data_IF_985736515576
#
_entry.id   IF_985736515576
#
_cell.length_a   1.000
_cell.length_b   1.000
_cell.length_c   1.000
_cell.angle_alpha   90.00
_cell.angle_beta   90.00
_cell.angle_gamma   90.00
#
_symmetry.space_group_name_H-M   'P 1'
#
loop_
_entity.id
_entity.type
_entity.pdbx_description
1 polymer ?
#
# COMPACT_ATOMS: atom_id res chain seq x y z
N UNK A 1 35.15 -3.68 -50.76
CA UNK A 1 35.82 -3.28 -51.44
C UNK A 1 37.09 -2.40 -50.93
N UNK A 2 38.24 -2.95 -50.94
CA UNK A 2 39.31 -2.57 -51.11
C UNK A 2 40.00 -0.98 -51.45
N UNK A 3 40.34 -0.27 -51.16
CA UNK A 3 41.45 0.82 -51.98
C UNK A 3 42.31 0.53 -53.05
N UNK A 4 42.64 -0.85 -53.34
CA UNK A 4 42.80 -1.56 -54.77
C UNK A 4 42.39 -1.91 -55.60
N UNK A 5 40.84 -1.79 -55.78
CA UNK A 5 39.88 -2.19 -56.52
C UNK A 5 39.69 -0.51 -58.01
N UNK A 6 39.80 0.65 -56.83
CA UNK A 6 39.47 1.96 -57.57
C UNK A 6 41.24 2.52 -58.31
N UNK A 7 42.26 1.53 -57.54
CA UNK A 7 43.82 2.02 -57.98
C UNK A 7 43.26 1.41 -58.89
N UNK A 8 43.03 0.11 -59.07
CA UNK A 8 42.83 -0.80 -60.54
C UNK A 8 42.75 -0.17 -61.46
N UNK A 9 41.26 0.54 -61.58
CA UNK A 9 40.49 1.04 -62.70
C UNK A 9 41.21 2.29 -63.28
N UNK A 10 41.73 3.01 -62.57
CA UNK A 10 42.95 4.00 -62.50
C UNK A 10 44.17 3.72 -63.46
N UNK A 11 44.87 2.75 -62.61
CA UNK A 11 45.94 2.17 -63.30
C UNK A 11 45.07 1.57 -64.77
N UNK A 12 43.88 0.67 -65.40
CA UNK A 12 43.51 0.25 -66.47
C UNK A 12 43.56 1.47 -67.51
N UNK A 13 42.76 2.76 -66.71
CA UNK A 13 42.81 3.83 -67.79
C UNK A 13 44.22 4.49 -68.09
N UNK A 14 45.13 4.67 -67.24
CA UNK A 14 46.36 4.71 -67.64
C UNK A 14 47.12 3.94 -68.58
N UNK A 15 46.95 2.39 -68.87
CA UNK A 15 47.41 2.09 -69.37
C UNK A 15 46.75 2.27 -70.99
N UNK A 16 45.42 1.67 -70.72
CA UNK A 16 45.01 2.67 -72.21
C UNK A 16 45.32 3.45 -73.35
N UNK A 17 45.43 4.63 -72.20
CA UNK A 17 46.02 6.11 -72.24
C UNK A 17 47.49 5.72 -73.10
N UNK A 18 48.60 5.17 -72.75
CA UNK A 18 49.76 4.54 -73.34
C UNK A 18 49.37 4.12 -74.11
N UNK A 19 48.80 3.00 -74.68
CA UNK A 19 48.83 2.05 -76.25
C UNK A 19 48.12 3.17 -77.52
N UNK A 20 47.60 4.24 -77.02
CA UNK A 20 46.95 4.92 -77.69
C UNK A 20 47.61 6.00 -78.85
N UNK A 21 47.35 5.91 -80.08
CA UNK A 21 47.61 7.09 -80.57
C UNK A 21 47.19 8.61 -80.46
N UNK A 22 48.07 9.96 -80.42
CA UNK A 22 47.28 11.16 -80.20
C UNK A 22 46.27 11.29 -81.03
N UNK A 23 45.51 10.61 -82.17
CA UNK A 23 44.73 11.47 -82.84
C UNK A 23 43.50 10.51 -82.07
N UNK A 24 43.50 8.83 -81.77
CA UNK A 24 42.69 8.36 -81.57
C UNK A 24 42.82 8.70 -80.25
N UNK A 25 43.37 9.53 -78.79
CA UNK A 25 43.03 10.49 -77.89
C UNK A 25 42.11 11.38 -77.90
N UNK A 26 42.44 12.09 -79.12
CA UNK A 26 41.76 13.01 -79.50
C UNK A 26 39.95 12.82 -79.92
N UNK A 27 39.91 11.74 -80.44
CA UNK A 27 38.38 11.12 -80.40
C UNK A 27 37.84 10.33 -79.19
N UNK A 28 38.27 9.86 -78.16
CA UNK A 28 38.04 8.88 -77.00
C UNK A 28 38.20 9.68 -75.72
N UNK A 29 39.60 10.64 -75.84
CA UNK A 29 39.81 11.02 -74.52
C UNK A 29 38.62 11.37 -73.47
N UNK A 30 38.13 12.31 -74.14
CA UNK A 30 36.45 12.74 -73.26
C UNK A 30 35.96 11.86 -72.75
N UNK A 31 35.75 10.69 -73.28
CA UNK A 31 34.72 9.80 -72.99
C UNK A 31 35.90 9.06 -71.96
N UNK A 32 37.16 8.56 -71.92
CA UNK A 32 37.61 7.80 -70.64
C UNK A 32 37.79 8.94 -69.95
N UNK A 33 37.94 10.26 -69.42
CA UNK A 33 37.89 10.82 -68.25
C UNK A 33 36.57 11.03 -68.03
N UNK A 34 35.06 10.80 -69.11
CA UNK A 34 34.20 10.60 -67.88
C UNK A 34 34.08 9.28 -67.50
N UNK A 35 34.35 8.37 -68.02
CA UNK A 35 34.55 7.25 -67.21
C UNK A 35 34.94 7.24 -66.12
N UNK A 36 36.10 7.65 -66.22
CA UNK A 36 37.11 7.99 -64.87
C UNK A 36 36.07 8.31 -63.94
N UNK A 37 35.61 9.94 -64.09
CA UNK A 37 34.67 10.27 -63.41
C UNK A 37 33.34 9.50 -62.79
N UNK A 38 32.73 9.05 -63.23
CA UNK A 38 31.29 8.61 -63.08
C UNK A 38 32.04 7.36 -62.02
N UNK A 39 33.15 6.67 -62.06
CA UNK A 39 33.64 5.51 -62.35
C UNK A 39 34.05 5.88 -60.20
N UNK A 40 34.83 7.06 -60.47
CA UNK A 40 35.04 7.67 -59.01
C UNK A 40 33.80 7.94 -58.05
N UNK A 41 32.88 8.60 -58.87
CA UNK A 41 31.54 9.19 -57.92
C UNK A 41 30.97 7.55 -57.50
N UNK A 42 31.11 6.55 -58.06
CA UNK A 42 30.35 5.58 -57.84
C UNK A 42 31.40 4.28 -56.57
N UNK A 43 32.91 4.80 -57.06
CA UNK A 43 33.16 4.19 -55.72
C UNK A 43 33.52 4.90 -54.56
N UNK A 44 32.94 6.43 -54.31
CA UNK A 44 32.56 7.30 -53.04
C UNK A 44 31.42 6.73 -52.29
N UNK A 45 30.71 6.75 -53.42
CA UNK A 45 29.00 6.25 -53.37
C UNK A 45 29.04 5.02 -52.31
N UNK A 46 29.57 4.35 -52.51
CA UNK A 46 29.44 2.83 -51.93
C UNK A 46 30.77 2.90 -50.83
N UNK A 47 32.03 3.37 -50.70
CA UNK A 47 32.72 3.88 -49.63
C UNK A 47 31.62 4.28 -48.58
N UNK A 48 30.80 5.61 -48.99
CA UNK A 48 29.84 6.12 -47.97
C UNK A 48 28.99 5.16 -47.55
N UNK A 49 28.15 4.27 -48.32
CA UNK A 49 26.65 3.12 -48.21
C UNK A 49 27.76 2.05 -46.97
N UNK A 50 29.39 1.87 -46.97
CA UNK A 50 29.82 1.03 -46.62
C UNK A 50 29.87 1.40 -45.39
N UNK A 51 30.52 2.20 -44.77
CA UNK A 51 30.76 3.16 -43.94
C UNK A 51 29.25 3.21 -42.57
N UNK A 52 28.54 3.88 -43.34
CA UNK A 52 26.89 3.89 -43.39
C UNK A 52 26.45 2.29 -42.29
N UNK A 53 26.84 1.15 -43.18
CA UNK A 53 26.39 0.19 -43.25
C UNK A 53 26.99 -0.28 -41.56
N UNK A 54 27.97 0.28 -41.75
CA UNK A 54 28.87 -0.66 -40.57
C UNK A 54 28.68 0.09 -39.72
N UNK A 55 28.34 1.63 -39.56
CA UNK A 55 27.94 2.32 -38.50
C UNK A 55 25.99 1.95 -37.81
N UNK A 56 25.72 1.26 -38.87
CA UNK A 56 23.84 1.14 -38.54
C UNK A 56 24.01 -0.71 -38.01
N UNK A 57 25.46 -1.30 -38.23
CA UNK A 57 25.55 -2.62 -37.36
C UNK A 57 25.88 -2.06 -35.97
N UNK A 58 26.57 -1.57 -35.85
CA UNK A 58 27.19 -0.94 -34.42
C UNK A 58 25.86 -0.90 -33.63
N UNK A 59 25.24 0.23 -34.16
CA UNK A 59 23.86 0.95 -33.43
C UNK A 59 23.41 -0.12 -33.24
N UNK A 60 22.88 -1.49 -34.26
CA UNK A 60 21.99 -2.60 -33.52
C UNK A 60 22.43 -3.67 -32.35
N UNK A 61 23.44 -3.70 -32.47
CA UNK A 61 24.16 -4.35 -31.85
C UNK A 61 24.24 -3.66 -30.09
N UNK A 62 24.44 -2.62 -29.87
CA UNK A 62 24.14 -1.85 -28.98
C UNK A 62 22.33 -1.71 -28.76
N UNK A 63 21.66 -1.55 -29.16
CA UNK A 63 20.45 -1.66 -29.26
C UNK A 63 19.89 -2.89 -28.57
N UNK A 64 20.77 -4.15 -29.28
CA UNK A 64 20.52 -5.52 -28.74
C UNK A 64 20.85 -5.49 -27.56
N UNK A 65 21.93 -5.40 -27.26
CA UNK A 65 22.77 -4.99 -25.35
C UNK A 65 21.76 -4.53 -25.15
N UNK A 66 21.07 -3.42 -25.08
CA UNK A 66 20.08 -2.26 -24.18
C UNK A 66 18.38 -3.31 -24.08
N UNK A 67 17.80 -3.70 -24.99
CA UNK A 67 16.86 -4.68 -25.19
C UNK A 67 17.35 -5.85 -24.34
N UNK A 68 18.22 -6.95 -23.91
CA UNK A 68 18.83 -7.84 -23.03
C UNK A 68 18.71 -7.59 -21.51
N UNK A 69 19.38 -5.57 -21.69
CA UNK A 69 19.49 -5.17 -19.79
C UNK A 69 17.62 -4.93 -19.71
N UNK A 70 17.19 -4.66 -20.29
CA UNK A 70 15.79 -3.79 -20.27
C UNK A 70 14.98 -4.98 -19.85
N UNK A 71 15.06 -6.95 -20.27
CA UNK A 71 14.34 -7.89 -20.23
C UNK A 71 14.92 -8.09 -19.04
N UNK A 72 16.52 -8.37 -18.21
CA UNK A 72 16.76 -8.15 -17.09
C UNK A 72 16.28 -7.61 -15.89
N UNK A 73 16.09 -6.10 -16.08
CA UNK A 73 15.74 -5.45 -15.23
C UNK A 73 13.54 -5.61 -15.03
N UNK A 74 13.03 -6.06 -16.24
CA UNK A 74 11.78 -6.12 -16.25
C UNK A 74 11.63 -7.21 -15.26
N UNK A 75 12.55 -8.33 -15.55
CA UNK A 75 12.46 -9.78 -14.91
C UNK A 75 12.79 -9.56 -13.38
N UNK A 76 13.60 -9.06 -12.91
CA UNK A 76 14.11 -8.58 -11.83
C UNK A 76 13.08 -7.33 -11.27
N UNK A 77 12.08 -6.20 -11.92
CA UNK A 77 11.47 -5.57 -11.56
C UNK A 77 9.74 -6.88 -11.39
N UNK A 78 10.01 -7.33 -11.70
CA UNK A 78 8.34 -8.51 -11.80
C UNK A 78 8.90 -9.54 -10.54
N UNK A 79 9.77 -9.96 -10.06
CA UNK A 79 10.42 -10.29 -8.61
C UNK A 79 10.37 -9.61 -7.75
N UNK A 80 10.69 -8.35 -7.36
CA UNK A 80 10.44 -7.10 -6.90
C UNK A 80 9.04 -6.59 -6.81
N UNK A 81 8.60 -6.97 -7.49
CA UNK A 81 6.97 -6.43 -7.19
C UNK A 81 6.38 -7.73 -6.83
N UNK A 82 6.60 -7.74 -5.22
CA UNK A 82 6.19 -8.94 -4.15
C UNK A 82 4.57 -8.72 -4.24
N UNK A 83 4.24 -8.61 -5.12
CA UNK A 83 2.57 -8.87 -5.36
C UNK A 83 2.06 -10.28 -4.41
N UNK A 84 2.75 -11.41 -4.79
CA UNK A 84 2.21 -12.25 -3.70
C UNK A 84 2.52 -12.23 -2.30
N UNK A 85 3.66 -11.74 -2.20
CA UNK A 85 4.37 -11.43 -0.37
C UNK A 85 2.80 -10.34 0.10
N UNK A 86 2.66 -9.42 -0.68
CA UNK A 86 1.69 -8.43 -0.25
C UNK A 86 0.14 -9.14 -0.09
N UNK A 87 -0.57 -9.86 -1.15
CA UNK A 87 -1.41 -10.68 -1.03
C UNK A 87 -1.15 -11.74 0.01
N UNK A 88 -0.58 -11.98 0.53
CA UNK A 88 -0.47 -12.42 1.33
C UNK A 88 -0.78 -12.23 2.64
N UNK A 89 0.22 -11.49 3.21
CA UNK A 89 -0.41 -10.27 4.37
C UNK A 89 -1.58 -9.55 4.29
N UNK A 90 -2.16 -9.38 3.03
CA UNK A 90 -3.23 -9.05 3.10
C UNK A 90 -4.65 -9.88 3.11
N UNK A 91 -4.22 -11.06 2.79
CA UNK A 91 -5.22 -12.53 3.24
C UNK A 91 -5.02 -12.82 4.42
N UNK A 92 -3.85 -12.70 5.34
CA UNK A 92 -3.52 -12.83 6.70
C UNK A 92 -4.13 -11.43 7.79
N UNK A 93 -4.50 -10.41 7.78
CA UNK A 93 -5.01 -9.12 7.83
C UNK A 93 -6.40 -9.09 7.86
N UNK A 94 -6.74 -9.90 6.64
CA UNK A 94 -8.33 -9.93 6.82
C UNK A 94 -8.53 -10.91 7.37
N UNK A 95 -8.01 -11.71 7.70
CA UNK A 95 -8.64 -13.17 8.38
C UNK A 95 -8.46 -12.74 10.15
N UNK A 96 -7.06 -12.20 10.35
CA UNK A 96 -7.59 -11.24 11.87
C UNK A 96 -8.32 -10.57 11.89
N UNK A 97 -8.45 -9.72 11.38
CA UNK A 97 -9.40 -8.77 11.60
C UNK A 97 -11.01 -9.40 11.94
N UNK A 98 -11.32 -10.13 11.07
CA UNK A 98 -12.42 -10.94 11.47
C UNK A 98 -12.57 -11.63 12.76
N UNK A 99 -11.46 -12.00 13.13
CA UNK A 99 -11.21 -12.46 14.29
C UNK A 99 -11.28 -11.65 15.46
N UNK A 100 -10.54 -10.72 15.42
CA UNK A 100 -11.09 -9.33 16.09
C UNK A 100 -12.60 -9.01 16.38
N UNK A 101 -12.97 -8.87 15.11
CA UNK A 101 -14.36 -8.81 15.39
C UNK A 101 -15.40 -9.46 15.68
N UNK A 102 -15.18 -10.61 15.88
CA UNK A 102 -15.48 -11.75 16.29
C UNK A 102 -15.75 -11.63 17.72
N UNK A 103 -14.42 -11.42 18.44
CA UNK A 103 -13.75 -11.63 19.28
C UNK A 103 -14.32 -10.12 20.36
N UNK A 104 -14.59 -8.44 19.85
CA UNK A 104 -14.86 -7.71 20.01
C UNK A 104 -16.72 -8.03 20.56
N UNK A 105 -17.14 -8.52 19.58
CA UNK A 105 -18.94 -9.09 19.69
C UNK A 105 -19.29 -9.83 20.91
N UNK A 106 -18.33 -10.88 20.89
CA UNK A 106 -18.57 -11.52 22.00
C UNK A 106 -18.60 -11.25 23.12
N UNK A 107 -17.26 -10.37 23.32
CA UNK A 107 -17.15 -9.35 24.80
C UNK A 107 -17.93 -8.52 24.87
N UNK A 108 -18.60 -7.65 23.96
CA UNK A 108 -19.79 -7.01 24.14
C UNK A 108 -21.37 -7.49 24.54
N UNK A 109 -21.42 -8.49 24.07
CA UNK A 109 -22.39 -9.40 24.27
C UNK A 109 -22.21 -9.95 26.15
N UNK A 110 -20.67 -10.46 26.46
CA UNK A 110 -20.95 -10.45 27.63
C UNK A 110 -21.42 -9.37 28.88
N UNK A 111 -20.50 -8.29 28.39
CA UNK A 111 -20.97 -6.79 28.89
C UNK A 111 -22.73 -6.65 29.00
N UNK A 112 -23.18 -6.71 28.05
CA UNK A 112 -24.94 -6.83 27.97
C UNK A 112 -25.50 -7.53 28.55
N UNK A 113 -25.11 -9.20 28.74
CA UNK A 113 -25.65 -10.08 29.37
C UNK A 113 -25.46 -10.15 31.18
N UNK A 114 -24.16 -9.70 31.30
CA UNK A 114 -23.64 -9.33 33.00
C UNK A 114 -24.56 -7.99 33.05
N UNK A 115 -24.78 -6.47 32.52
CA UNK A 115 -25.50 -6.11 32.95
C UNK A 115 -26.98 -5.89 32.86
N UNK A 116 -27.47 -6.59 31.97
CA UNK A 116 -28.92 -7.39 32.39
C UNK A 116 -29.28 -7.88 33.29
N UNK A 117 -28.08 -9.49 33.72
CA UNK A 117 -28.22 -9.82 34.97
C UNK A 117 -28.55 -9.06 36.04
N UNK A 118 -27.70 -8.06 36.66
CA UNK A 118 -27.32 -7.09 37.44
C UNK A 118 -28.98 -6.32 37.64
N UNK A 119 -29.65 -5.30 36.40
CA UNK A 119 -30.08 -4.29 36.38
C UNK A 119 -31.78 -5.56 36.71
N UNK A 120 -31.94 -7.03 36.13
CA UNK A 120 -32.63 -7.21 36.55
C UNK A 120 -33.12 -7.90 37.43
N UNK A 121 -31.65 -8.53 38.47
CA UNK A 121 -31.65 -8.61 39.96
C UNK A 121 -32.00 -7.60 40.97
N UNK A 122 -31.82 -6.56 40.53
CA UNK A 122 -31.88 -4.98 41.36
C UNK A 122 -33.03 -4.14 41.24
N UNK A 123 -33.89 -4.12 39.93
CA UNK A 123 -34.87 -3.22 39.38
C UNK A 123 -35.73 -3.02 40.93
N UNK A 124 -35.88 -4.06 41.57
CA UNK A 124 -37.04 -4.24 42.55
C UNK A 124 -36.29 -3.81 43.57
N UNK A 125 -35.73 -3.58 43.80
CA UNK A 125 -34.84 -3.25 45.30
C UNK A 125 -35.00 -1.86 45.72
N UNK A 126 -35.73 -1.89 46.90
CA UNK A 126 -35.96 -0.20 47.89
C UNK A 126 -35.20 0.87 47.04
N UNK A 127 -33.82 0.58 47.51
CA UNK A 127 -32.53 1.84 46.24
C UNK A 127 -32.50 1.82 45.18
N UNK A 128 -33.02 1.06 44.55
CA UNK A 128 -33.02 1.01 42.91
C UNK A 128 -33.20 2.21 42.67
N UNK A 129 -34.57 2.86 43.51
CA UNK A 129 -35.20 4.02 42.66
C UNK A 129 -33.85 5.45 42.40
N UNK A 130 -32.70 5.45 43.50
CA UNK A 130 -31.72 6.41 43.59
C UNK A 130 -30.84 5.98 42.78
N UNK A 131 -30.07 5.04 42.50
CA UNK A 131 -29.44 4.30 41.15
C UNK A 131 -29.75 4.46 39.79
N UNK A 132 -31.12 4.51 39.73
CA UNK A 132 -31.43 4.29 38.27
C UNK A 132 -31.32 5.92 37.37
N UNK A 133 -31.21 6.75 38.02
CA UNK A 133 -30.83 7.93 37.44
C UNK A 133 -29.37 8.12 36.69
N UNK A 134 -28.90 7.71 36.86
CA UNK A 134 -27.58 7.56 36.41
C UNK A 134 -27.31 6.13 35.83
N UNK A 135 -28.57 5.30 35.44
CA UNK A 135 -28.13 4.27 34.29
C UNK A 135 -28.93 4.78 32.81
N UNK A 136 -28.29 4.82 31.76
CA UNK A 136 -28.81 4.94 30.21
C UNK A 136 -29.36 3.55 30.05
N UNK A 137 -30.70 3.52 30.31
CA UNK A 137 -31.40 2.50 30.18
C UNK A 137 -31.98 2.91 28.55
N UNK A 138 -31.90 1.79 27.47
CA UNK A 138 -32.32 2.01 26.34
C UNK A 138 -34.08 2.77 26.51
N UNK A 139 -34.33 2.55 25.28
CA UNK A 139 -36.01 2.86 25.01
C UNK A 139 -36.40 1.24 25.76
N UNK A 140 -37.67 1.13 25.44
CA UNK A 140 -38.71 -0.05 25.05
C UNK A 140 -39.20 -0.08 23.21
N UNK A 141 -38.93 -1.58 22.84
CA UNK A 141 -39.36 -1.97 21.74
C UNK A 141 -40.20 -2.90 22.01
N UNK A 142 -41.09 -3.70 21.40
CA UNK A 142 -42.50 -3.98 21.39
C UNK A 142 -42.87 -4.72 23.14
N UNK A 143 -42.51 -3.60 23.63
CA UNK A 143 -42.85 -3.86 25.67
C UNK A 143 -41.91 -4.50 26.42
N UNK A 144 -40.18 -4.48 25.68
CA UNK A 144 -39.15 -5.06 26.67
C UNK A 144 -37.95 -3.88 25.91
N UNK A 145 -37.03 -3.90 27.36
CA UNK A 145 -35.75 -2.65 26.73
C UNK A 145 -34.88 -3.26 25.52
N UNK A 146 -34.72 -3.17 25.09
CA UNK A 146 -33.64 -3.09 23.83
C UNK A 146 -32.35 -2.88 24.36
N UNK A 147 -31.97 -3.88 24.96
CA UNK A 147 -30.33 -4.21 25.33
C UNK A 147 -29.55 -4.60 24.08
N UNK A 148 -30.09 -5.36 23.20
CA UNK A 148 -29.12 -5.83 22.27
C UNK A 148 -28.58 -4.11 21.67
N UNK A 149 -29.53 -3.67 20.88
CA UNK A 149 -28.82 -2.15 20.28
C UNK A 149 -28.25 -1.53 21.27
N UNK A 150 -28.42 -1.29 22.60
CA UNK A 150 -27.87 -0.33 23.82
C UNK A 150 -26.41 -0.10 22.89
N UNK A 151 -26.19 1.33 23.04
CA UNK A 151 -24.67 1.66 23.25
C UNK A 151 -23.89 1.07 23.55
N UNK A 152 -22.59 0.25 23.35
CA UNK A 152 -21.56 -0.63 24.43
C UNK A 152 -21.58 0.60 25.35
N UNK A 153 -20.87 1.85 25.36
CA UNK A 153 -20.56 2.39 26.52
C UNK A 153 -21.14 2.81 27.17
N UNK A 154 -22.90 3.05 27.14
CA UNK A 154 -24.10 3.05 27.67
C UNK A 154 -23.45 1.83 29.00
N UNK A 155 -23.34 0.87 28.25
CA UNK A 155 -24.02 -0.51 29.42
C UNK A 155 -22.37 -0.46 30.19
N UNK A 156 -21.27 -0.01 29.50
CA UNK A 156 -20.00 -0.02 30.13
C UNK A 156 -20.36 0.86 31.70
N UNK A 157 -21.16 2.28 31.21
CA UNK A 157 -20.82 3.06 32.52
C UNK A 157 -22.27 2.73 33.25
N UNK A 158 -23.21 1.73 32.76
CA UNK A 158 -24.26 1.04 33.42
C UNK A 158 -23.44 -0.16 34.81
N UNK A 159 -22.85 -0.59 34.24
CA UNK A 159 -22.04 -1.87 34.71
C UNK A 159 -21.20 -0.91 35.90
N UNK A 160 -20.52 0.33 35.76
CA UNK A 160 -19.56 0.88 36.67
C UNK A 160 -20.46 1.62 37.67
N UNK A 161 -21.64 2.17 37.66
CA UNK A 161 -23.12 2.84 38.59
C UNK A 161 -23.50 1.60 39.35
N UNK A 162 -24.00 0.37 38.61
CA UNK A 162 -24.17 -0.92 39.64
C UNK A 162 -22.86 -1.17 40.73
N UNK A 163 -22.01 -1.10 40.09
CA UNK A 163 -20.76 -1.74 40.70
C UNK A 163 -20.39 -0.82 41.98
N UNK A 164 -20.72 0.19 41.52
CA UNK A 164 -20.09 1.86 42.84
C UNK A 164 -21.56 1.50 43.97
N UNK A 165 -22.69 1.10 43.22
CA UNK A 165 -23.51 1.49 44.55
C UNK A 165 -23.93 -0.13 45.20
N UNK A 166 -23.23 -1.44 44.37
CA UNK A 166 -22.83 -2.10 45.24
C UNK A 166 -22.08 -2.07 46.44
N UNK A 167 -20.76 -1.92 45.79
CA UNK A 167 -20.16 -1.15 46.83
C UNK A 167 -20.10 -0.50 48.18
N UNK A 168 -20.92 0.88 47.76
CA UNK A 168 -21.61 1.57 48.90
C UNK A 168 -22.85 0.53 49.86
N UNK A 169 -23.27 -0.38 49.49
CA UNK A 169 -24.12 -0.70 50.46
C UNK A 169 -25.15 -0.78 49.82
N UNK A 170 -25.98 0.07 48.81
CA UNK A 170 -27.24 0.66 48.13
C UNK A 170 -28.10 -1.22 47.82
N UNK A 171 -27.29 -1.62 47.89
CA UNK A 171 -28.44 -3.14 47.95
C UNK A 171 -27.84 -4.18 48.93
N UNK A 172 -27.47 -4.15 49.65
CA UNK A 172 -26.86 -4.93 50.76
C UNK A 172 -27.63 -5.79 51.42
N UNK A 173 -28.98 -6.11 51.00
CA UNK A 173 -29.70 -6.91 51.42
C UNK A 173 -30.40 -8.05 50.29
N UNK A 174 -29.72 -8.10 49.35
CA UNK A 174 -29.62 -9.18 48.30
C UNK A 174 -28.57 -9.81 47.66
N UNK A 175 -28.10 -10.32 49.18
CA UNK A 175 -26.67 -10.79 49.88
C UNK A 175 -26.63 -11.99 48.48
N UNK A 176 -25.41 -12.06 47.47
CA UNK A 176 -24.91 -13.23 46.30
C UNK A 176 -24.44 -14.50 46.80
N UNK A 177 -24.83 -15.68 46.52
CA UNK A 177 -24.27 -16.68 47.46
C UNK A 177 -22.90 -16.61 47.50
N UNK A 178 -22.14 -16.57 48.11
CA UNK A 178 -21.22 -16.60 48.44
C UNK A 178 -19.83 -15.77 49.28
N UNK A 179 -20.08 -14.64 49.29
CA UNK A 179 -18.97 -13.57 49.54
C UNK A 179 -19.65 -13.27 51.45
N UNK A 180 -18.96 -13.73 51.98
CA UNK A 180 -19.29 -13.16 53.45
C UNK A 180 -17.98 -11.69 53.45
N UNK A 181 -18.92 -11.13 54.44
CA UNK A 181 -17.84 -9.55 54.78
C UNK A 181 -17.15 -8.80 54.45
N UNK A 182 -17.43 -7.95 53.21
CA UNK A 182 -16.85 -6.31 53.34
C UNK A 182 -17.77 -5.67 54.52
N UNK A 183 -16.75 -5.30 55.41
CA UNK A 183 -17.25 -4.09 56.57
C UNK A 183 -17.49 -3.15 55.96
N UNK A 184 -18.78 -2.20 55.83
CA UNK A 184 -19.22 -0.79 55.58
C UNK A 184 -18.25 -0.15 56.65
N UNK A 185 -17.40 0.50 55.78
CA UNK A 185 -16.68 1.74 56.88
C UNK A 185 -17.81 2.81 57.88
N UNK A 186 -17.39 2.99 58.54
CA UNK A 186 -18.40 4.03 59.78
C UNK A 186 -18.62 5.11 58.90
N UNK A 187 -19.71 5.72 58.73
CA UNK A 187 -20.18 6.85 58.20
C UNK A 187 -19.58 7.80 59.27
N UNK A 188 -18.55 9.01 58.48
CA UNK A 188 -17.73 9.51 59.39
C UNK A 188 -18.66 10.52 59.81
N UNK A 189 -19.31 10.94 60.89
CA UNK A 189 -19.90 12.14 61.16
C UNK A 189 -18.44 12.65 62.22
N UNK A 190 -18.00 13.93 61.51
CA UNK A 190 -17.28 14.65 62.22
C UNK A 190 -15.67 15.00 61.30
N UNK A 191 -15.54 14.71 60.29
CA UNK A 191 -14.69 15.47 59.21
C UNK A 191 -15.31 16.59 59.17
N UNK A 192 -14.60 17.80 59.32
CA UNK A 192 -14.54 19.32 59.10
C UNK A 192 -13.66 19.35 57.99
N UNK A 193 -14.17 19.82 56.49
CA UNK A 193 -13.91 19.95 55.36
C UNK A 193 -12.63 21.00 55.15
N UNK A 194 -11.49 20.53 54.83
CA UNK A 194 -10.23 21.50 54.69
C UNK A 194 -10.48 22.50 53.58
N UNK A 195 -11.71 22.52 52.91
CA UNK A 195 -12.14 23.80 52.25
C UNK A 195 -13.00 24.54 52.63
N UNK A 196 -12.78 25.25 53.78
CA UNK A 196 -12.58 26.22 53.88
C UNK A 196 -11.53 27.95 53.69
N UNK A 197 -11.78 27.75 52.77
CA UNK A 197 -10.66 28.87 51.94
C UNK A 197 -12.03 30.16 51.40
N UNK A 198 -11.92 30.71 52.50
CA UNK A 198 -12.54 32.07 52.28
C UNK A 198 -12.01 32.89 50.83
N UNK A 199 -13.00 32.47 49.90
CA UNK A 199 -13.38 33.99 48.79
C UNK A 199 -14.07 35.17 49.53
N UNK A 200 -13.83 35.98 49.97
CA UNK A 200 -14.27 37.68 49.89
C UNK A 200 -13.76 38.34 48.96
N UNK A 201 -14.48 38.57 47.97
CA UNK A 201 -14.39 40.02 46.84
C UNK A 201 -14.53 41.29 47.76
#
# INVERSE_FOLDING_TARGET
MSKDSGQTVKNAIAAIRKELTSEELDKIGSNLKAVEREFNDVFEDVQTFLNESISRKEKLREKDVEIEKLKDEIEKSKDTSSTDAIKKQLADLKKENETFKTQQAATDKQKRDAFVGDFEKYKNHADFEKVKPFLKIPDEVDGKIDWENAAIDDIKLNLSEIEKARTYGSFADVNPPGIHGAKVPPTMSGVKSPFAGKFKT
#
